data_IF_110182194266
#
_entry.id   IF_110182194266
#
_cell.length_a   1.000
_cell.length_b   1.000
_cell.length_c   1.000
_cell.angle_alpha   90.00
_cell.angle_beta   90.00
_cell.angle_gamma   90.00
#
_symmetry.space_group_name_H-M   'P 1'
#
loop_
_entity.id
_entity.type
_entity.pdbx_description
1 polymer ?
#
# COMPACT_ATOMS: atom_id res chain seq x y z
N UNK A 1 8.04 -1.51 -18.44
CA UNK A 1 8.80 -1.96 -17.23
C UNK A 1 9.86 -0.53 -16.88
N UNK A 2 10.42 -0.15 -17.59
CA UNK A 2 11.20 1.47 -17.78
C UNK A 2 10.90 1.93 -16.64
N UNK A 3 9.17 2.19 -16.87
CA UNK A 3 8.40 3.48 -16.14
C UNK A 3 8.40 3.47 -14.89
N UNK A 4 7.76 1.99 -14.35
CA UNK A 4 7.42 1.12 -13.28
C UNK A 4 8.94 1.14 -12.40
N UNK A 5 9.96 1.30 -13.16
CA UNK A 5 11.44 1.79 -11.92
C UNK A 5 11.58 2.90 -11.79
N UNK A 6 11.27 3.49 -12.81
CA UNK A 6 11.38 5.03 -12.57
C UNK A 6 10.58 5.68 -11.90
N UNK A 7 9.25 5.25 -11.22
CA UNK A 7 8.46 5.67 -10.49
C UNK A 7 8.67 5.11 -9.15
N UNK A 8 9.19 3.74 -9.45
CA UNK A 8 9.38 3.10 -8.03
C UNK A 8 10.92 3.63 -7.12
N UNK A 9 11.70 3.99 -8.02
CA UNK A 9 13.01 4.84 -7.50
C UNK A 9 12.44 6.16 -6.86
N UNK A 10 12.36 6.86 -7.81
CA UNK A 10 11.10 8.36 -7.65
C UNK A 10 10.38 8.35 -5.93
N UNK A 11 9.71 7.48 -5.83
CA UNK A 11 8.77 6.68 -4.42
C UNK A 11 9.87 6.81 -3.75
N UNK A 12 11.21 5.78 -3.81
CA UNK A 12 11.90 5.49 -2.83
C UNK A 12 12.65 6.88 -2.21
N UNK A 13 13.09 7.37 -3.13
CA UNK A 13 13.40 9.51 -2.72
C UNK A 13 12.80 9.93 -1.92
N UNK A 14 11.52 10.13 -2.22
CA UNK A 14 10.45 10.93 -1.67
C UNK A 14 9.88 10.40 -0.10
N UNK A 15 9.86 8.79 0.13
CA UNK A 15 9.10 8.23 1.28
C UNK A 15 10.15 8.35 2.42
N UNK A 16 9.37 8.62 3.81
CA UNK A 16 10.11 8.60 5.05
C UNK A 16 8.90 7.87 5.73
N UNK A 17 9.49 7.16 6.75
CA UNK A 17 9.17 6.17 7.95
C UNK A 17 9.40 6.51 9.27
N UNK A 18 8.43 6.87 9.94
CA UNK A 18 8.24 7.39 10.94
C UNK A 18 7.72 6.26 12.56
N UNK A 19 8.12 5.84 13.23
CA UNK A 19 8.48 4.93 14.30
C UNK A 19 8.03 5.92 15.58
N UNK A 20 6.98 5.83 16.01
CA UNK A 20 6.27 7.05 17.17
C UNK A 20 5.42 6.28 17.67
N UNK A 21 5.54 7.00 19.24
CA UNK A 21 4.38 6.59 20.13
C UNK A 21 3.47 7.97 19.87
N UNK A 22 2.03 7.68 19.99
CA UNK A 22 1.02 8.63 19.53
C UNK A 22 0.60 9.57 20.20
N UNK A 23 1.47 9.85 21.57
CA UNK A 23 1.42 11.39 22.41
C UNK A 23 2.08 12.23 21.86
N UNK A 24 3.19 11.67 20.52
CA UNK A 24 4.15 12.60 19.92
C UNK A 24 3.46 13.25 18.84
N UNK A 25 2.33 12.75 18.25
CA UNK A 25 1.93 12.88 17.24
C UNK A 25 0.71 13.72 17.12
N UNK A 26 0.62 15.32 16.95
CA UNK A 26 -0.31 15.96 16.81
C UNK A 26 -1.84 15.88 15.50
N UNK A 27 -2.44 15.36 15.52
CA UNK A 27 -3.57 15.20 14.97
C UNK A 27 -3.95 17.06 14.64
N UNK A 28 -3.94 18.07 13.28
CA UNK A 28 -4.19 19.32 13.03
C UNK A 28 -4.95 19.55 12.16
N UNK A 29 -5.70 20.29 11.85
CA UNK A 29 -6.20 21.29 10.32
C UNK A 29 -5.49 20.94 9.43
N UNK A 30 -5.87 20.57 8.39
CA UNK A 30 -4.69 20.80 7.39
C UNK A 30 -5.71 22.01 6.22
N UNK A 31 -4.82 22.65 6.56
CA UNK A 31 -5.19 24.44 5.78
C UNK A 31 -4.63 24.53 4.40
N UNK A 32 -6.20 25.05 3.74
CA UNK A 32 -5.47 25.09 2.43
C UNK A 32 -4.47 26.63 2.00
N UNK A 33 -3.56 25.94 0.91
CA UNK A 33 -2.89 27.15 0.91
C UNK A 33 -3.33 28.22 0.20
N UNK A 34 -3.38 29.37 0.11
CA UNK A 34 -3.45 31.02 -1.15
C UNK A 34 -4.67 31.43 -0.75
N UNK A 35 -5.49 31.90 -1.57
CA UNK A 35 -6.84 33.21 -1.56
C UNK A 35 -7.96 32.30 -0.52
N UNK A 36 -7.48 31.03 -0.75
CA UNK A 36 -9.40 30.50 -0.57
C UNK A 36 -8.82 29.83 1.27
N UNK A 37 -9.65 30.27 1.93
CA UNK A 37 -9.87 30.04 3.51
C UNK A 37 -10.60 29.24 3.46
N UNK A 38 -10.16 27.94 3.87
CA UNK A 38 -10.85 26.94 4.66
C UNK A 38 -9.82 25.43 4.84
N UNK A 39 -10.38 24.36 4.95
CA UNK A 39 -9.61 22.90 5.30
C UNK A 39 -9.86 22.02 4.33
N UNK A 40 -8.47 21.49 3.79
CA UNK A 40 -9.23 20.06 3.37
C UNK A 40 -8.08 19.10 3.84
N UNK A 41 -9.11 18.72 4.97
CA UNK A 41 -8.97 17.58 5.85
C UNK A 41 -8.48 17.65 7.00
N UNK A 42 -7.27 16.62 7.32
CA UNK A 42 -6.39 16.71 8.41
C UNK A 42 -4.87 16.18 8.35
N UNK A 43 -4.27 16.96 9.15
CA UNK A 43 -2.89 16.64 9.00
C UNK A 43 -2.02 16.13 10.11
N UNK A 44 -1.31 14.84 9.69
CA UNK A 44 -0.36 14.77 11.24
C UNK A 44 1.03 15.73 11.40
N UNK A 45 0.82 16.16 12.63
CA UNK A 45 2.61 16.52 12.78
C UNK A 45 3.07 15.96 13.86
N UNK A 46 4.46 15.36 13.47
CA UNK A 46 5.29 14.44 13.83
C UNK A 46 6.31 16.01 14.39
N UNK A 47 6.61 15.57 15.97
CA UNK A 47 7.85 16.81 16.75
C UNK A 47 8.97 16.50 16.05
N UNK A 48 9.54 18.24 15.58
CA UNK A 48 10.43 18.12 15.04
C UNK A 48 10.66 17.56 13.63
N UNK A 49 9.55 16.78 13.30
CA UNK A 49 9.86 16.52 11.51
C UNK A 49 8.81 17.46 10.78
N UNK A 50 7.75 17.86 11.05
CA UNK A 50 6.76 18.52 10.19
C UNK A 50 5.05 17.94 10.62
N UNK A 51 4.56 18.65 9.31
CA UNK A 51 2.76 18.51 9.29
C UNK A 51 2.89 17.69 7.77
N UNK A 52 2.15 16.78 8.22
CA UNK A 52 1.76 15.83 6.77
C UNK A 52 0.40 15.28 6.51
N UNK A 53 -0.28 16.44 5.40
CA UNK A 53 -1.56 15.78 5.52
C UNK A 53 -1.85 14.44 5.23
N UNK A 54 -3.18 13.94 5.70
CA UNK A 54 -3.26 12.41 5.25
C UNK A 54 -3.88 12.29 4.41
N UNK A 55 -3.70 11.00 3.42
CA UNK A 55 -4.25 10.21 2.64
C UNK A 55 -5.68 9.76 2.79
N UNK A 56 -6.61 9.38 2.22
CA UNK A 56 -7.88 8.35 2.53
C UNK A 56 -7.47 7.09 3.19
N UNK A 57 -6.23 6.51 2.35
CA UNK A 57 -5.80 5.43 3.33
C UNK A 57 -5.34 5.31 4.87
N UNK A 58 -4.78 6.64 5.19
CA UNK A 58 -4.01 6.88 6.35
C UNK A 58 -5.56 7.61 7.17
N UNK A 59 -6.67 7.72 6.66
CA UNK A 59 -7.92 8.07 7.43
C UNK A 59 -8.18 7.46 7.85
N UNK A 60 -8.91 5.91 7.06
CA UNK A 60 -9.20 4.35 6.85
C UNK A 60 -8.79 4.34 8.39
N UNK A 61 -7.25 4.00 8.02
CA UNK A 61 -6.58 4.13 9.64
C UNK A 61 -6.54 4.23 10.50
N UNK A 62 -6.27 5.53 10.66
CA UNK A 62 -6.90 6.65 11.89
C UNK A 62 -8.57 6.29 12.70
N UNK A 63 -9.76 5.90 11.61
CA UNK A 63 -10.82 5.77 11.75
C UNK A 63 -11.07 4.58 12.22
N UNK A 64 -10.39 3.77 12.25
CA UNK A 64 -10.51 2.44 12.40
C UNK A 64 -9.62 2.25 13.67
N UNK A 65 -8.66 2.89 13.65
CA UNK A 65 -7.95 2.79 15.03
C UNK A 65 -8.83 2.90 16.06
N UNK A 66 -9.46 4.60 15.73
CA UNK A 66 -9.60 5.11 16.57
C UNK A 66 -11.41 4.64 16.78
N UNK A 67 -11.97 3.62 16.19
CA UNK A 67 -13.32 3.54 16.03
C UNK A 67 -14.10 4.40 16.07
N UNK A 68 -14.08 5.02 15.43
CA UNK A 68 -15.03 5.99 14.64
C UNK A 68 -15.37 5.58 13.27
N UNK A 69 -16.60 5.41 12.91
CA UNK A 69 -17.52 4.90 11.46
C UNK A 69 -16.83 6.13 10.11
N UNK A 70 -16.16 5.42 9.73
CA UNK A 70 -15.55 6.40 8.70
C UNK A 70 -16.39 7.15 7.90
N UNK A 71 -17.77 6.83 7.57
CA UNK A 71 -18.41 8.04 7.17
C UNK A 71 -18.08 9.24 8.03
N UNK A 72 -18.79 8.98 9.34
CA UNK A 72 -18.76 10.29 10.17
C UNK A 72 -17.04 11.14 10.31
N UNK A 73 -16.05 10.23 10.30
CA UNK A 73 -14.64 10.60 10.15
C UNK A 73 -14.80 11.52 8.86
N UNK A 74 -15.03 10.80 7.40
CA UNK A 74 -15.41 11.95 6.54
C UNK A 74 -16.08 13.50 6.37
N UNK A 75 -16.97 12.74 7.51
CA UNK A 75 -18.03 14.33 7.46
C UNK A 75 -17.22 15.46 8.16
N UNK A 76 -16.65 14.75 9.58
CA UNK A 76 -16.12 15.72 10.32
C UNK A 76 -14.95 16.47 9.75
N UNK A 77 -14.00 15.52 8.91
CA UNK A 77 -12.69 15.91 8.31
C UNK A 77 -13.39 17.27 7.05
N UNK A 78 -14.25 16.79 6.86
CA UNK A 78 -14.38 18.49 5.80
C UNK A 78 -15.23 19.16 6.08
N UNK A 79 -15.95 19.07 7.44
CA UNK A 79 -17.39 20.15 7.83
C UNK A 79 -16.52 20.71 9.55
N UNK A 80 -15.79 20.09 10.16
CA UNK A 80 -15.42 20.41 11.04
C UNK A 80 -14.13 19.89 11.76
N UNK A 81 -12.93 19.78 10.92
CA UNK A 81 -11.64 19.67 11.15
C UNK A 81 -10.76 19.56 12.38
N UNK A 82 -11.37 20.75 13.18
CA UNK A 82 -10.86 21.65 14.21
C UNK A 82 -11.38 20.49 15.67
N UNK A 83 -12.40 19.82 15.57
CA UNK A 83 -13.29 19.16 16.42
C UNK A 83 -12.76 17.71 16.17
N UNK A 84 -12.37 17.16 14.95
CA UNK A 84 -12.17 16.07 14.62
C UNK A 84 -10.88 15.82 15.49
N UNK A 85 -9.68 16.73 14.96
CA UNK A 85 -8.37 17.29 15.30
C UNK A 85 -8.22 16.84 17.33
N UNK A 86 -9.30 17.52 17.70
CA UNK A 86 -9.30 17.35 19.45
C UNK A 86 -9.77 16.17 19.44
N UNK A 87 -10.77 15.40 19.22
CA UNK A 87 -11.08 13.72 19.27
C UNK A 87 -9.80 13.12 19.24
N UNK A 88 -8.90 12.99 18.05
CA UNK A 88 -7.83 12.10 17.74
C UNK A 88 -6.59 12.10 19.34
N UNK A 89 -6.54 13.93 18.99
CA UNK A 89 -5.44 13.76 20.15
C UNK A 89 -5.85 13.54 21.18
N UNK A 90 -7.22 14.01 22.08
CA UNK A 90 -7.36 13.00 22.85
C UNK A 90 -7.23 11.59 22.93
N UNK A 91 -7.49 10.85 22.29
CA UNK A 91 -7.12 9.63 22.24
C UNK A 91 -5.80 8.75 21.99
N UNK A 92 -5.31 9.79 21.51
CA UNK A 92 -3.67 9.44 21.07
C UNK A 92 -3.52 9.53 22.71
N UNK A 93 -3.94 10.48 23.60
CA UNK A 93 -3.17 11.08 24.70
C UNK A 93 -3.68 9.82 25.79
N UNK A 94 -5.14 9.72 25.59
CA UNK A 94 -5.58 8.76 26.51
C UNK A 94 -4.99 7.17 26.60
N UNK A 95 -5.04 6.40 25.17
CA UNK A 95 -4.86 5.30 24.90
C UNK A 95 -3.61 5.71 24.31
N UNK A 96 -2.17 5.76 24.72
CA UNK A 96 -1.13 6.24 23.88
C UNK A 96 -0.82 4.58 23.17
N UNK A 97 -0.09 4.48 22.44
CA UNK A 97 0.89 3.70 21.65
C UNK A 97 1.77 3.92 20.48
N UNK A 98 2.68 3.39 20.14
CA UNK A 98 3.60 2.87 18.91
C UNK A 98 2.89 2.62 17.69
N UNK A 99 2.66 3.61 17.17
CA UNK A 99 2.63 3.75 15.60
C UNK A 99 3.72 3.73 14.57
N UNK A 100 3.23 3.86 13.58
CA UNK A 100 3.92 3.40 11.96
C UNK A 100 3.54 4.93 11.19
N UNK A 101 3.86 6.13 11.13
CA UNK A 101 3.48 6.98 10.54
C UNK A 101 4.37 6.72 9.12
N UNK A 102 3.77 5.96 7.91
CA UNK A 102 4.28 6.34 6.42
C UNK A 102 4.38 7.48 5.37
N UNK A 103 5.30 7.93 5.33
CA UNK A 103 4.68 9.06 4.12
C UNK A 103 5.61 8.75 2.78
N UNK A 104 5.09 9.65 2.09
CA UNK A 104 5.58 9.59 0.40
C UNK A 104 4.82 11.34 -0.10
N UNK A 105 5.39 11.80 -0.98
CA UNK A 105 5.26 13.13 -1.83
C UNK A 105 4.50 14.23 -0.40
N UNK A 106 5.39 14.52 0.86
CA UNK A 106 4.93 15.22 1.52
C UNK A 106 3.92 14.72 2.29
N UNK A 107 2.67 14.03 1.90
CA UNK A 107 1.54 13.21 2.77
C UNK A 107 1.71 11.85 3.82
N UNK A 108 0.65 11.82 4.66
CA UNK A 108 0.83 10.71 5.81
C UNK A 108 -0.16 9.26 4.86
N UNK A 109 0.51 8.94 4.07
CA UNK A 109 0.36 7.87 3.54
C UNK A 109 -0.24 6.52 4.17
N UNK A 110 0.17 6.47 5.20
CA UNK A 110 -0.55 5.30 6.12
C UNK A 110 -0.22 5.34 7.51
N UNK A 111 -1.11 4.84 8.40
CA UNK A 111 -0.63 4.94 9.65
C UNK A 111 -0.90 3.59 10.53
N UNK A 112 0.08 2.76 10.41
CA UNK A 112 0.16 1.32 10.83
C UNK A 112 0.33 1.04 12.13
N UNK A 113 0.30 -0.40 13.01
CA UNK A 113 0.72 -1.22 14.12
C UNK A 113 2.32 -0.48 13.64
N UNK A 114 2.77 -1.03 15.38
CA UNK A 114 4.38 -1.66 15.04
C UNK A 114 4.41 -2.84 14.71
N UNK A 115 3.91 -3.28 14.54
CA UNK A 115 3.60 -4.98 13.88
C UNK A 115 3.84 -5.01 12.69
N UNK A 116 3.76 -3.81 11.81
CA UNK A 116 3.44 -3.81 10.52
C UNK A 116 5.12 -4.16 10.04
N UNK A 117 5.70 -4.70 9.26
CA UNK A 117 6.93 -4.97 9.00
C UNK A 117 6.81 -4.50 6.77
N UNK A 118 7.27 -3.17 7.06
CA UNK A 118 7.41 -3.03 5.46
C UNK A 118 8.77 -3.87 4.64
N UNK A 119 7.88 -3.99 3.53
CA UNK A 119 8.83 -4.56 2.44
C UNK A 119 8.06 -3.64 1.28
N UNK A 120 9.37 -2.83 0.63
CA UNK A 120 8.90 -1.83 -0.06
C UNK A 120 9.00 -2.31 -1.72
N UNK A 121 7.96 -1.78 -2.16
CA UNK A 121 8.00 -2.32 -3.58
C UNK A 121 9.42 -2.36 -4.59
N UNK A 122 10.09 -1.08 -4.28
CA UNK A 122 11.52 -1.19 -5.17
C UNK A 122 12.29 -2.58 -4.80
N UNK A 123 12.25 -2.65 -3.25
CA UNK A 123 13.25 -4.30 -2.68
C UNK A 123 12.57 -5.50 -3.01
N UNK A 124 11.19 -5.48 -3.31
CA UNK A 124 10.29 -6.74 -3.97
C UNK A 124 10.71 -6.56 -5.63
N UNK A 125 11.01 -5.74 -6.42
CA UNK A 125 11.04 -5.56 -7.92
C UNK A 125 12.72 -6.00 -8.01
N UNK A 126 13.54 -5.63 -7.04
CA UNK A 126 14.63 -6.04 -7.08
C UNK A 126 15.05 -7.37 -6.84
N UNK A 127 14.69 -7.71 -5.67
CA UNK A 127 14.54 -9.23 -6.15
C UNK A 127 13.73 -10.58 -6.80
N UNK A 128 12.52 -9.88 -7.49
CA UNK A 128 11.83 -10.84 -8.46
C UNK A 128 12.17 -10.95 -9.69
N UNK A 129 12.33 -9.16 -10.16
CA UNK A 129 12.20 -9.24 -11.63
C UNK A 129 13.56 -10.03 -12.42
N UNK A 130 15.07 -9.81 -11.75
CA UNK A 130 15.71 -11.28 -12.38
C UNK A 130 15.01 -12.60 -12.40
N UNK A 131 14.51 -13.07 -11.31
CA UNK A 131 14.24 -14.44 -11.26
C UNK A 131 13.09 -14.93 -12.42
N UNK A 132 12.17 -13.16 -12.58
CA UNK A 132 11.45 -13.81 -14.17
C UNK A 132 11.94 -13.31 -15.10
N UNK A 133 12.96 -12.82 -14.99
CA UNK A 133 14.11 -12.47 -16.50
C UNK A 133 14.49 -13.55 -16.84
N UNK A 134 15.48 -14.39 -16.12
CA UNK A 134 15.86 -15.26 -16.04
C UNK A 134 15.15 -16.83 -16.66
N UNK A 135 13.84 -17.06 -15.84
CA UNK A 135 12.92 -17.77 -16.30
C UNK A 135 12.53 -17.48 -17.73
N UNK A 136 12.55 -16.73 -18.36
CA UNK A 136 12.24 -15.95 -20.07
C UNK A 136 10.77 -15.81 -19.88
N UNK A 137 10.16 -15.37 -18.23
CA UNK A 137 9.48 -15.01 -18.77
C UNK A 137 8.58 -13.31 -19.01
N UNK A 138 7.57 -13.71 -19.92
CA UNK A 138 7.30 -12.02 -20.51
C UNK A 138 6.14 -11.45 -19.17
N UNK A 139 6.50 -10.17 -18.75
CA UNK A 139 5.51 -9.46 -18.49
C UNK A 139 4.26 -8.83 -18.87
N UNK A 140 3.15 -9.52 -18.52
CA UNK A 140 2.43 -9.49 -19.04
C UNK A 140 1.21 -7.43 -18.52
N UNK A 141 1.89 -7.28 -17.22
CA UNK A 141 1.53 -6.44 -16.56
C UNK A 141 2.33 -6.06 -15.51
N UNK A 142 2.36 -4.69 -15.28
CA UNK A 142 3.08 -4.21 -14.24
C UNK A 142 2.59 -3.25 -13.99
N UNK A 143 1.71 -2.61 -12.62
CA UNK A 143 0.72 -1.84 -12.00
C UNK A 143 1.28 -1.02 -10.66
N UNK A 144 1.49 -0.02 -10.34
CA UNK A 144 1.40 0.56 -9.42
C UNK A 144 0.62 1.31 -8.94
N UNK A 145 0.08 1.50 -7.70
CA UNK A 145 -0.99 2.38 -7.41
C UNK A 145 -0.40 2.81 -5.93
N UNK A 146 -1.56 3.51 -5.21
CA UNK A 146 -1.39 4.10 -3.89
C UNK A 146 -1.56 2.87 -2.90
N UNK A 147 -2.33 1.79 -3.52
CA UNK A 147 -2.52 0.31 -2.15
C UNK A 147 -1.67 -0.29 -2.64
N UNK A 148 -1.63 -0.67 -3.74
CA UNK A 148 -0.63 -2.11 -4.24
C UNK A 148 -0.03 -1.64 -5.51
N UNK A 149 1.21 -2.56 -5.37
CA UNK A 149 1.91 -3.01 -6.35
C UNK A 149 1.17 -4.64 -7.08
N UNK A 150 1.26 -4.49 -8.27
CA UNK A 150 0.96 -5.73 -9.18
C UNK A 150 1.72 -5.99 -10.30
N UNK A 151 2.73 -7.37 -9.90
CA UNK A 151 3.07 -7.61 -11.49
C UNK A 151 2.57 -9.19 -12.09
N UNK A 152 2.00 -9.19 -13.51
CA UNK A 152 2.01 -10.46 -13.85
C UNK A 152 2.71 -10.69 -14.90
N UNK A 153 3.24 -12.29 -15.13
CA UNK A 153 4.57 -12.78 -15.59
C UNK A 153 4.22 -13.84 -16.34
N UNK A 154 3.93 -14.51 -17.75
CA UNK A 154 3.82 -15.82 -18.36
C UNK A 154 5.19 -16.36 -18.70
N UNK A 155 5.52 -17.59 -18.63
CA UNK A 155 6.32 -18.27 -19.04
C UNK A 155 6.07 -19.57 -20.27
N UNK A 156 6.01 -18.99 -21.29
CA UNK A 156 5.73 -19.27 -22.73
C UNK A 156 6.29 -20.96 -23.01
N UNK A 157 6.74 -21.09 -22.81
CA UNK A 157 7.95 -22.21 -23.01
C UNK A 157 7.22 -23.22 -22.15
N UNK A 158 6.82 -22.77 -20.16
CA UNK A 158 6.11 -23.75 -19.78
C UNK A 158 4.84 -23.96 -20.40
N UNK A 159 4.19 -24.92 -21.36
CA UNK A 159 3.24 -25.33 -21.69
C UNK A 159 2.37 -26.48 -22.09
N UNK A 160 1.13 -26.50 -21.30
CA UNK A 160 0.40 -27.92 -21.15
C UNK A 160 -0.87 -27.57 -21.90
N UNK A 161 -1.43 -28.81 -21.85
CA UNK A 161 -2.51 -28.98 -22.73
C UNK A 161 -3.61 -29.58 -21.70
N UNK A 162 -4.98 -28.60 -21.25
CA UNK A 162 -5.52 -29.10 -20.44
C UNK A 162 -6.79 -30.28 -21.49
N UNK A 163 -7.11 -29.72 -22.52
CA UNK A 163 -7.61 -30.63 -23.75
C UNK A 163 -6.92 -30.40 -24.78
N UNK A 164 -7.23 -30.93 -26.06
CA UNK A 164 -6.81 -31.22 -27.30
C UNK A 164 -6.94 -30.23 -27.80
N UNK A 165 -6.12 -29.01 -27.87
CA UNK A 165 -6.23 -27.79 -28.46
C UNK A 165 -6.58 -26.76 -27.46
N UNK A 166 -6.81 -27.13 -26.34
CA UNK A 166 -6.68 -25.99 -25.51
C UNK A 166 -5.40 -25.52 -24.44
N UNK A 167 -4.34 -25.05 -25.17
CA UNK A 167 -2.88 -24.50 -24.62
C UNK A 167 -2.81 -23.24 -23.73
N UNK A 168 -2.31 -24.09 -22.22
CA UNK A 168 -2.19 -23.01 -21.22
C UNK A 168 -0.73 -23.43 -21.23
N UNK A 169 -0.42 -21.58 -20.72
CA UNK A 169 1.33 -21.53 -20.13
C UNK A 169 1.21 -20.87 -18.38
N UNK A 170 1.86 -21.39 -18.63
CA UNK A 170 2.26 -21.44 -16.57
C UNK A 170 2.63 -19.86 -16.28
N UNK A 171 2.09 -18.85 -15.45
CA UNK A 171 1.95 -17.31 -15.05
C UNK A 171 2.08 -17.47 -13.53
N UNK A 172 2.48 -16.49 -13.30
CA UNK A 172 3.47 -15.70 -11.79
C UNK A 172 2.22 -14.67 -11.62
N UNK A 173 1.57 -14.16 -10.67
CA UNK A 173 1.22 -13.12 -10.18
C UNK A 173 1.48 -12.50 -8.72
N UNK A 174 2.10 -11.37 -9.10
CA UNK A 174 2.84 -10.98 -7.51
C UNK A 174 1.90 -9.84 -7.14
N UNK A 175 1.70 -9.02 -5.56
CA UNK A 175 1.18 -8.33 -5.31
C UNK A 175 2.05 -7.98 -4.13
N UNK A 176 1.78 -6.83 -3.98
CA UNK A 176 2.63 -5.88 -2.11
C UNK A 176 1.71 -4.83 -2.05
N UNK A 177 1.41 -4.88 -0.99
CA UNK A 177 1.50 -3.58 -0.37
C UNK A 177 2.20 -2.63 0.57
N UNK A 178 2.20 -1.33 0.77
CA UNK A 178 3.13 -0.63 1.73
C UNK A 178 2.56 0.27 2.25
N UNK A 179 1.48 0.24 2.13
CA UNK A 179 0.08 0.80 3.23
C UNK A 179 -0.37 0.06 4.20
N UNK A 180 -0.28 -1.63 3.96
CA UNK A 180 -1.08 -2.17 4.83
C UNK A 180 -2.75 -3.11 4.42
N UNK A 181 -2.84 -2.51 2.56
CA UNK A 181 -3.87 -2.82 2.16
C UNK A 181 -4.18 -4.40 1.87
N UNK A 182 -3.23 -5.20 2.02
CA UNK A 182 -2.97 -6.73 1.71
C UNK A 182 -1.40 -7.11 2.18
N UNK A 183 -1.61 -8.70 1.91
CA UNK A 183 -0.12 -8.80 2.25
C UNK A 183 0.82 -8.99 0.89
N UNK A 184 1.95 -9.28 0.74
CA UNK A 184 2.62 -9.83 0.00
C UNK A 184 1.96 -11.30 -0.73
N UNK A 185 1.85 -10.89 -1.69
CA UNK A 185 1.65 -12.61 -2.22
C UNK A 185 2.11 -12.49 -3.71
N UNK A 186 2.45 -14.64 -3.57
CA UNK A 186 3.07 -14.57 -4.98
C UNK A 186 2.35 -15.93 -5.15
N UNK A 187 1.50 -16.01 -6.78
CA UNK A 187 0.56 -16.42 -6.98
C UNK A 187 0.71 -17.14 -8.06
N UNK A 188 0.86 -18.63 -8.47
CA UNK A 188 0.78 -19.03 -9.51
C UNK A 188 -0.64 -19.10 -10.15
N UNK A 189 -0.54 -18.96 -11.97
CA UNK A 189 -1.68 -19.29 -12.48
C UNK A 189 -1.70 -19.74 -13.81
N UNK A 190 -2.60 -20.15 -14.59
CA UNK A 190 -2.62 -20.73 -15.67
C UNK A 190 -3.63 -19.63 -16.71
N UNK A 191 -2.07 -19.15 -17.40
CA UNK A 191 -2.66 -18.32 -18.36
C UNK A 191 -2.64 -19.12 -20.16
N UNK A 192 -4.01 -18.70 -20.58
CA UNK A 192 -4.83 -19.14 -21.73
C UNK A 192 -4.70 -18.50 -22.89
N UNK A 193 -4.33 -19.14 -23.82
CA UNK A 193 -3.80 -18.31 -25.41
C UNK A 193 -5.52 -17.92 -26.07
N UNK A 194 -6.29 -18.95 -26.02
CA UNK A 194 -7.55 -18.67 -26.76
C UNK A 194 -8.78 -17.44 -26.43
N UNK A 195 -8.40 -16.85 -25.14
CA UNK A 195 -9.63 -16.33 -24.63
C UNK A 195 -8.77 -14.92 -24.38
N UNK A 196 -9.00 -14.06 -25.30
CA UNK A 196 -8.33 -12.35 -25.74
C UNK A 196 -8.67 -11.60 -23.85
N UNK A 197 -9.65 -12.64 -22.93
CA UNK A 197 -9.94 -11.80 -21.81
C UNK A 197 -9.44 -12.38 -20.36
N UNK A 198 -8.63 -13.43 -20.83
CA UNK A 198 -7.67 -14.42 -19.73
C UNK A 198 -8.34 -14.86 -18.83
N UNK A 199 -8.91 -15.75 -18.91
CA UNK A 199 -9.44 -16.66 -17.55
C UNK A 199 -8.47 -17.26 -16.36
N UNK A 200 -8.56 -16.40 -15.03
CA UNK A 200 -7.90 -17.10 -14.15
C UNK A 200 -8.34 -17.81 -13.74
N UNK A 201 -7.50 -18.98 -13.57
CA UNK A 201 -7.54 -20.11 -12.23
C UNK A 201 -6.53 -20.27 -11.23
N UNK A 202 -6.89 -19.56 -10.37
CA UNK A 202 -6.13 -19.47 -9.25
C UNK A 202 -5.80 -21.00 -8.68
N UNK A 203 -4.66 -21.08 -8.57
CA UNK A 203 -4.10 -22.46 -8.02
C UNK A 203 -2.87 -21.98 -6.90
N UNK A 204 -3.33 -22.07 -5.05
CA UNK A 204 -2.00 -22.99 -4.41
C UNK A 204 -1.14 -21.22 -4.44
N UNK A 205 -1.55 -20.46 -3.50
CA UNK A 205 -0.35 -18.90 -3.87
C UNK A 205 0.16 -18.93 -2.16
N UNK A 206 1.38 -18.68 -1.71
CA UNK A 206 2.27 -18.41 -0.58
C UNK A 206 1.65 -17.27 -0.32
N UNK A 207 0.90 -16.62 0.84
CA UNK A 207 1.00 -15.42 1.41
C UNK A 207 1.68 -14.89 2.59
N UNK A 208 2.79 -13.85 2.39
CA UNK A 208 2.83 -13.47 3.45
C UNK A 208 2.19 -12.14 4.34
N UNK A 209 1.64 -11.97 5.06
CA UNK A 209 1.33 -10.78 5.99
C UNK A 209 2.57 -10.15 6.68
N UNK A 210 2.50 -8.54 6.40
CA UNK A 210 3.18 -7.78 6.75
C UNK A 210 3.32 -8.10 8.74
N UNK A 211 3.40 -8.70 9.32
CA UNK A 211 3.21 -8.65 10.76
C UNK A 211 4.44 -9.67 11.57
N UNK A 212 4.93 -9.47 11.05
CA UNK A 212 6.95 -10.01 11.88
C UNK A 212 6.88 -11.42 12.42
N UNK A 213 5.87 -12.17 11.53
CA UNK A 213 6.20 -13.65 12.04
C UNK A 213 7.06 -14.24 10.68
N UNK A 214 8.15 -15.33 11.42
CA UNK A 214 8.84 -15.77 10.46
C UNK A 214 7.88 -16.75 9.27
N UNK A 215 8.11 -16.82 8.31
CA UNK A 215 7.42 -17.77 7.48
C UNK A 215 8.80 -19.55 7.72
N UNK A 216 8.17 -20.16 8.48
CA UNK A 216 8.93 -21.28 8.18
C UNK A 216 8.13 -22.15 7.05
#
# INVERSE_FOLDING_TARGET
LESLKTELDRQADSKRDFGCDTRIITAVPNMLEGDRMGFDGIALGLKDVGAFPTTDIADGQLSSRLKIPKKYYDRMSATSPELLCTNINHWFNAEPEVRQVRTLDGQARAFLSNKFRALDNVELCKAVLPSIEEAGAEILSCEVTDKRLYIKAVVHQLQGEVKTGDVVSAGIAISNSEVGHGSLSITPYLYRLVCQNGMKVASYGKKKYHTGSKIN
#
